data_IF_125663802073
#
_entry.id   IF_125663802073
#
_cell.length_a   1.000
_cell.length_b   1.000
_cell.length_c   1.000
_cell.angle_alpha   90.00
_cell.angle_beta   90.00
_cell.angle_gamma   90.00
#
_symmetry.space_group_name_H-M   'P 1'
#
loop_
_entity.id
_entity.type
_entity.pdbx_description
1 polymer ?
#
# COMPACT_ATOMS: atom_id res chain seq x y z
N UNK A 1 -31.13 -2.51 68.10
CA UNK A 1 -30.59 -3.76 67.97
C UNK A 1 -31.63 -4.15 66.52
N UNK A 2 -33.05 -3.63 66.57
CA UNK A 2 -34.09 -4.41 65.60
C UNK A 2 -33.27 -3.21 64.34
N UNK A 3 -33.31 -1.67 64.04
CA UNK A 3 -32.70 -1.02 63.67
C UNK A 3 -30.78 -1.61 62.89
N UNK A 4 -30.46 -1.79 64.03
CA UNK A 4 -28.93 -2.26 63.33
C UNK A 4 -28.95 -3.60 62.24
N UNK A 5 -29.69 -4.57 62.57
CA UNK A 5 -29.73 -5.95 61.89
C UNK A 5 -30.25 -5.51 61.17
N UNK A 6 -31.24 -4.86 60.77
CA UNK A 6 -31.93 -4.65 59.19
C UNK A 6 -31.22 -3.71 58.32
N UNK A 7 -29.98 -2.62 59.04
CA UNK A 7 -28.80 -2.58 57.68
C UNK A 7 -28.07 -3.37 57.53
N UNK A 8 -27.61 -3.87 58.41
CA UNK A 8 -26.80 -5.23 57.97
C UNK A 8 -27.44 -5.83 57.11
N UNK A 9 -28.55 -6.45 57.39
CA UNK A 9 -28.95 -7.29 56.10
C UNK A 9 -29.35 -6.82 55.25
N UNK A 10 -29.54 -5.36 54.84
CA UNK A 10 -29.63 -4.38 53.56
C UNK A 10 -28.08 -4.39 52.85
N UNK A 11 -27.37 -4.54 53.99
CA UNK A 11 -25.60 -4.25 53.41
C UNK A 11 -25.61 -5.49 52.81
N UNK A 12 -25.21 -6.87 53.52
CA UNK A 12 -24.82 -8.16 52.80
C UNK A 12 -26.05 -8.31 51.69
N UNK A 13 -27.23 -8.00 51.62
CA UNK A 13 -27.76 -8.19 49.97
C UNK A 13 -27.30 -7.41 49.23
N UNK A 14 -26.87 -6.01 49.60
CA UNK A 14 -26.77 -5.18 48.58
C UNK A 14 -25.00 -5.39 48.30
N UNK A 15 -24.25 -6.29 48.54
CA UNK A 15 -23.18 -6.68 48.90
C UNK A 15 -22.91 -8.34 48.65
N UNK A 16 -23.66 -8.84 48.07
CA UNK A 16 -23.10 -10.34 47.84
C UNK A 16 -22.38 -11.39 48.06
N UNK A 17 -21.22 -10.64 46.69
CA UNK A 17 -20.49 -11.00 46.51
C UNK A 17 -18.93 -10.54 47.68
N UNK A 18 -19.39 -9.79 48.17
CA UNK A 18 -18.36 -9.99 49.70
C UNK A 18 -18.67 -10.52 50.40
N UNK A 19 -20.04 -10.65 50.84
CA UNK A 19 -20.33 -11.59 51.67
C UNK A 19 -19.07 -13.09 52.21
N UNK A 20 -19.16 -13.49 51.04
CA UNK A 20 -18.02 -15.23 51.21
C UNK A 20 -17.40 -14.61 51.60
N UNK A 21 -16.43 -12.82 52.18
CA UNK A 21 -14.85 -13.31 52.64
C UNK A 21 -14.84 -12.23 53.99
N UNK A 22 -16.43 -12.52 54.61
CA UNK A 22 -16.78 -12.36 55.91
C UNK A 22 -17.12 -13.29 56.91
N UNK A 23 -16.43 -13.47 58.04
CA UNK A 23 -16.70 -14.39 58.83
C UNK A 23 -17.48 -13.75 60.29
N UNK A 24 -18.62 -13.91 60.45
CA UNK A 24 -19.44 -13.06 61.71
C UNK A 24 -19.16 -14.37 63.17
N UNK A 25 -18.34 -13.57 63.68
CA UNK A 25 -17.96 -14.41 65.43
C UNK A 25 -18.87 -13.07 66.34
N UNK A 26 -20.21 -13.68 66.97
CA UNK A 26 -21.63 -13.27 67.70
C UNK A 26 -21.02 -13.56 69.16
N UNK A 27 -21.34 -12.52 70.00
CA UNK A 27 -21.47 -12.96 71.47
C UNK A 27 -23.11 -13.62 71.80
N UNK A 28 -22.91 -14.51 72.63
CA UNK A 28 -24.20 -15.05 73.27
C UNK A 28 -24.88 -14.32 74.10
N UNK A 29 -26.04 -14.52 74.22
CA UNK A 29 -26.77 -13.32 75.23
C UNK A 29 -26.88 -14.22 76.33
N UNK A 30 -26.76 -13.70 77.49
CA UNK A 30 -26.41 -13.65 78.88
C UNK A 30 -24.94 -13.91 79.44
N UNK A 31 -24.07 -13.20 79.17
CA UNK A 31 -22.72 -12.86 79.66
C UNK A 31 -22.95 -11.27 80.39
N UNK A 32 -22.00 -12.02 81.15
CA UNK A 32 -21.61 -10.46 82.33
C UNK A 32 -21.12 -9.25 81.88
N UNK A 33 -21.14 -8.49 82.65
CA UNK A 33 -20.68 -6.89 81.98
C UNK A 33 -19.62 -7.05 81.60
N UNK A 34 -18.66 -7.63 82.41
CA UNK A 34 -17.26 -7.64 81.95
C UNK A 34 -16.78 -8.47 81.04
N UNK A 35 -17.33 -9.31 80.67
CA UNK A 35 -17.33 -9.76 79.35
C UNK A 35 -17.91 -9.04 78.05
N UNK A 36 -18.59 -8.47 78.14
CA UNK A 36 -19.33 -7.34 77.23
C UNK A 36 -18.69 -6.25 76.78
N UNK A 37 -17.81 -6.20 78.03
CA UNK A 37 -16.82 -4.74 78.22
C UNK A 37 -15.48 -5.64 76.99
N UNK A 38 -15.15 -6.30 77.70
CA UNK A 38 -13.76 -7.00 76.73
C UNK A 38 -14.06 -7.54 75.43
N UNK A 39 -15.51 -7.96 75.04
CA UNK A 39 -15.82 -7.76 74.15
C UNK A 39 -16.06 -6.37 72.96
N UNK A 40 -15.97 -5.53 73.05
CA UNK A 40 -16.22 -4.49 72.76
C UNK A 40 -14.91 -3.94 72.40
N UNK A 41 -13.65 -4.43 73.65
CA UNK A 41 -12.46 -3.37 73.51
C UNK A 41 -11.41 -4.44 71.97
N UNK A 42 -12.37 -5.73 72.29
CA UNK A 42 -11.84 -7.05 71.08
C UNK A 42 -12.54 -6.33 69.65
N UNK A 43 -13.95 -5.63 69.61
CA UNK A 43 -14.48 -5.85 68.10
C UNK A 43 -13.09 -4.52 67.60
N UNK A 44 -13.29 -3.33 68.52
CA UNK A 44 -12.98 -2.15 68.15
C UNK A 44 -11.39 -2.63 67.21
N UNK A 45 -10.73 -3.13 68.27
CA UNK A 45 -8.95 -3.53 68.08
C UNK A 45 -9.04 -4.53 66.55
N UNK A 46 -10.15 -5.39 66.99
CA UNK A 46 -9.89 -6.17 65.16
C UNK A 46 -10.36 -5.79 63.73
N UNK A 47 -11.53 -4.64 63.96
CA UNK A 47 -11.94 -3.96 63.40
C UNK A 47 -11.04 -2.77 62.19
N UNK A 48 -10.41 -2.52 63.27
CA UNK A 48 -9.28 -0.94 63.43
C UNK A 48 -7.80 -1.45 62.23
N UNK A 49 -7.56 -3.19 63.10
CA UNK A 49 -6.60 -3.97 62.84
C UNK A 49 -6.98 -4.21 61.00
N UNK A 50 -8.28 -4.90 60.98
CA UNK A 50 -9.14 -4.82 59.50
C UNK A 50 -8.96 -3.37 58.01
N UNK A 51 -9.26 -2.31 58.96
CA UNK A 51 -9.64 -1.33 58.13
C UNK A 51 -8.26 -0.81 57.73
N UNK A 52 -6.84 -0.97 58.56
CA UNK A 52 -5.53 -0.77 58.27
C UNK A 52 -5.10 -1.57 57.40
N UNK A 53 -5.24 -3.17 57.52
CA UNK A 53 -4.94 -4.34 56.04
C UNK A 53 -5.63 -3.53 54.98
N UNK A 54 -6.85 -3.41 54.71
CA UNK A 54 -7.76 -3.06 53.36
C UNK A 54 -7.34 -1.91 53.16
N UNK A 55 -6.33 -0.92 53.59
CA UNK A 55 -6.53 0.76 53.24
C UNK A 55 -4.93 0.46 52.78
N UNK A 56 -4.10 -0.60 53.25
CA UNK A 56 -2.57 -0.88 52.81
C UNK A 56 -2.89 -1.79 51.32
N UNK A 57 -3.52 -2.56 51.32
CA UNK A 57 -4.19 -3.20 50.09
C UNK A 57 -4.68 -2.65 48.87
N UNK A 58 -5.50 -1.52 49.66
CA UNK A 58 -6.61 -0.23 48.55
C UNK A 58 -5.08 0.25 48.12
N UNK A 59 -4.41 0.47 48.53
CA UNK A 59 -2.95 1.50 48.09
C UNK A 59 -2.31 0.27 47.15
N UNK A 60 -2.14 -0.40 47.17
CA UNK A 60 -1.53 -1.55 46.39
C UNK A 60 -2.61 -1.68 44.98
N UNK A 61 -3.54 -2.02 45.29
CA UNK A 61 -4.24 -2.43 43.95
C UNK A 61 -4.49 -0.76 43.25
N UNK A 62 -4.23 0.42 43.69
CA UNK A 62 -4.17 2.02 43.04
C UNK A 62 -2.61 1.56 42.33
N UNK A 63 -1.84 1.29 42.84
CA UNK A 63 -0.79 1.30 42.33
C UNK A 63 -0.23 0.33 41.18
N UNK A 64 -1.16 -0.45 41.04
CA UNK A 64 -1.51 -1.71 40.10
C UNK A 64 -2.01 -1.05 38.94
N UNK A 65 -2.78 -0.50 39.23
CA UNK A 65 -3.75 0.23 38.13
C UNK A 65 -3.26 1.11 37.81
N UNK A 66 -2.42 1.80 37.88
CA UNK A 66 -1.81 2.86 37.75
C UNK A 66 -0.88 2.90 36.70
N UNK A 67 -0.12 1.48 37.12
CA UNK A 67 0.68 0.88 35.61
C UNK A 67 0.21 0.23 34.69
N UNK A 68 -1.01 -0.23 35.01
CA UNK A 68 -1.42 -0.59 33.92
C UNK A 68 -2.25 0.54 33.00
N UNK A 69 -2.82 1.74 33.63
CA UNK A 69 -2.56 2.97 33.16
C UNK A 69 -2.20 3.33 32.07
N UNK A 70 -0.66 3.31 32.45
CA UNK A 70 0.32 4.28 32.07
C UNK A 70 0.66 3.48 30.68
N UNK A 71 0.78 1.85 30.91
CA UNK A 71 1.04 0.68 29.55
C UNK A 71 -0.11 1.00 28.68
N UNK A 72 -1.26 1.07 28.86
CA UNK A 72 -2.45 1.37 27.87
C UNK A 72 -2.26 2.35 27.08
N UNK A 73 -1.95 3.54 27.63
CA UNK A 73 -1.16 4.78 27.22
C UNK A 73 0.03 4.72 26.37
N UNK A 74 0.29 4.47 26.87
CA UNK A 74 2.10 4.06 25.80
C UNK A 74 1.67 3.36 24.55
N UNK A 75 1.13 2.43 24.48
CA UNK A 75 0.39 1.27 23.39
C UNK A 75 -0.59 2.60 22.53
N UNK A 76 -1.57 2.91 23.25
CA UNK A 76 -2.69 3.71 22.27
C UNK A 76 -2.07 5.05 21.29
N UNK A 77 -1.00 5.81 22.20
CA UNK A 77 0.16 6.84 22.05
C UNK A 77 0.96 5.93 20.56
N UNK A 78 1.06 5.14 20.65
CA UNK A 78 2.42 4.05 19.37
C UNK A 78 1.14 3.37 18.57
N UNK A 79 0.30 4.11 18.17
CA UNK A 79 -1.17 3.38 17.35
C UNK A 79 -0.58 3.51 15.78
N UNK A 80 0.50 4.63 15.32
CA UNK A 80 0.77 5.14 14.19
C UNK A 80 1.73 3.83 14.36
N UNK A 81 1.21 2.85 13.68
CA UNK A 81 2.55 1.49 13.00
C UNK A 81 2.66 2.45 11.69
N UNK A 82 4.00 2.58 11.50
CA UNK A 82 4.77 2.93 10.19
C UNK A 82 4.81 1.23 9.07
N UNK A 83 3.90 1.14 8.44
CA UNK A 83 3.94 0.31 7.61
C UNK A 83 5.17 0.03 6.79
N UNK A 84 6.07 -1.27 7.32
CA UNK A 84 7.30 -1.28 7.52
C UNK A 84 7.86 -0.82 5.53
N UNK A 85 8.13 -0.07 5.01
CA UNK A 85 8.87 0.01 3.71
C UNK A 85 9.16 -0.72 3.13
N UNK A 86 9.18 -1.69 1.84
CA UNK A 86 10.15 -2.39 1.33
C UNK A 86 11.99 -2.39 0.97
N UNK A 87 12.36 -2.73 1.64
CA UNK A 87 13.77 -2.65 1.33
C UNK A 87 14.64 -3.72 1.09
N UNK A 88 13.93 -4.43 0.57
CA UNK A 88 14.90 -6.14 -0.42
C UNK A 88 14.16 -6.09 -1.40
N UNK A 89 15.42 -6.65 -2.51
CA UNK A 89 14.81 -7.17 -4.02
C UNK A 89 14.01 -7.85 -3.74
N UNK A 90 13.67 -9.06 -3.50
CA UNK A 90 12.97 -10.22 -3.71
C UNK A 90 11.62 -9.47 -2.70
N UNK A 91 10.34 -10.15 -3.50
CA UNK A 91 8.97 -9.21 -2.89
C UNK A 91 8.40 -10.14 -1.96
N UNK A 92 8.99 -11.77 -1.46
CA UNK A 92 8.87 -12.55 -0.70
C UNK A 92 9.39 -12.08 0.64
N UNK A 93 10.60 -11.15 0.74
CA UNK A 93 11.28 -10.89 1.71
C UNK A 93 10.67 -9.78 2.26
N UNK A 94 9.96 -8.75 1.49
CA UNK A 94 8.70 -7.78 1.63
C UNK A 94 7.84 -8.16 1.94
N UNK A 95 7.16 -9.61 1.45
CA UNK A 95 6.08 -9.48 1.92
C UNK A 95 6.26 -10.41 3.50
N UNK A 96 7.54 -10.74 4.24
CA UNK A 96 7.51 -10.75 5.92
C UNK A 96 7.80 -9.35 6.02
N UNK A 97 7.92 -9.03 6.00
CA UNK A 97 8.62 -7.04 6.14
C UNK A 97 6.60 -6.94 6.83
N UNK A 98 5.68 -6.99 5.64
CA UNK A 98 4.37 -6.45 5.75
C UNK A 98 3.89 -7.93 6.70
N UNK A 99 3.81 -8.69 7.18
CA UNK A 99 3.55 -9.50 8.04
C UNK A 99 4.35 -9.49 9.70
N UNK A 100 5.94 -8.73 9.38
CA UNK A 100 6.05 -8.34 10.91
C UNK A 100 5.25 -7.17 11.26
N UNK A 101 5.10 -6.08 10.50
CA UNK A 101 4.08 -5.36 10.98
C UNK A 101 2.24 -5.32 10.91
N UNK A 102 1.74 -6.54 10.03
CA UNK A 102 0.96 -6.39 10.66
C UNK A 102 0.33 -7.70 12.16
N UNK A 103 1.71 -8.37 12.14
CA UNK A 103 1.44 -9.59 13.49
C UNK A 103 1.68 -8.09 14.57
N UNK A 104 2.97 -7.26 14.23
CA UNK A 104 3.28 -6.17 15.67
C UNK A 104 1.73 -5.37 15.98
N UNK A 105 0.89 -5.31 15.38
CA UNK A 105 -0.46 -4.49 15.30
C UNK A 105 -1.46 -5.09 16.06
N UNK A 106 -1.64 -6.81 15.62
CA UNK A 106 -1.92 -7.78 16.43
C UNK A 106 -2.04 -7.96 17.59
N UNK A 107 -0.60 -8.13 18.19
CA UNK A 107 0.04 -7.66 19.03
C UNK A 107 -0.16 -6.65 20.13
N UNK A 108 -0.20 -5.63 19.41
CA UNK A 108 -0.67 -4.63 20.03
C UNK A 108 -2.37 -4.49 20.88
N UNK A 109 -2.85 -4.90 19.68
CA UNK A 109 -4.43 -4.81 19.92
C UNK A 109 -4.50 -6.02 20.94
N UNK A 110 -3.99 -7.39 20.93
CA UNK A 110 -4.10 -8.21 22.03
C UNK A 110 -3.74 -7.63 23.59
N UNK A 111 -2.40 -6.68 23.53
CA UNK A 111 -2.48 -6.01 24.55
C UNK A 111 -3.11 -5.35 25.28
N UNK A 112 -3.36 -4.26 24.45
CA UNK A 112 -4.73 -3.21 24.69
C UNK A 112 -5.61 -4.19 25.39
N UNK A 113 -6.25 -4.78 24.53
CA UNK A 113 -7.68 -6.20 25.16
C UNK A 113 -6.99 -6.73 26.20
N UNK A 114 -6.45 -7.27 26.76
CA UNK A 114 -5.72 -7.31 27.95
C UNK A 114 -5.34 -6.61 29.24
N UNK A 115 -4.77 -5.40 28.93
CA UNK A 115 -4.78 -4.80 30.00
C UNK A 115 -5.80 -3.81 30.64
N UNK A 116 -6.76 -3.77 29.71
CA UNK A 116 -7.99 -3.23 29.66
C UNK A 116 -8.97 -3.59 30.54
N UNK A 117 -9.23 -5.29 30.16
CA UNK A 117 -9.63 -6.07 31.23
C UNK A 117 -8.86 -6.47 32.39
N UNK A 118 -8.02 -6.49 32.65
CA UNK A 118 -7.19 -6.65 33.66
C UNK A 118 -7.36 -4.84 34.72
N UNK A 119 -7.59 -4.10 33.99
CA UNK A 119 -7.73 -2.93 34.80
C UNK A 119 -9.92 -2.58 35.34
N UNK A 120 -10.43 -3.48 34.82
CA UNK A 120 -11.95 -3.34 34.66
C UNK A 120 -12.02 -4.54 36.11
N UNK A 121 -11.19 -5.56 36.55
CA UNK A 121 -11.05 -5.90 37.40
C UNK A 121 -10.59 -5.36 38.62
N UNK A 122 -9.37 -4.72 38.32
CA UNK A 122 -8.59 -3.95 39.48
C UNK A 122 -9.73 -2.65 39.97
N UNK A 123 -10.19 -2.02 39.24
CA UNK A 123 -11.50 -1.68 39.66
C UNK A 123 -12.79 -1.70 40.52
N UNK A 124 -13.22 -3.26 40.18
CA UNK A 124 -14.31 -4.14 40.81
C UNK A 124 -13.57 -3.93 42.56
N UNK A 125 -12.32 -4.79 42.19
CA UNK A 125 -11.49 -4.94 43.62
C UNK A 125 -11.19 -3.73 44.61
N UNK A 126 -10.77 -2.49 43.70
CA UNK A 126 -11.10 -1.37 44.66
C UNK A 126 -11.90 -0.99 45.17
N UNK A 127 -13.42 -0.71 44.51
CA UNK A 127 -14.64 -0.67 44.87
C UNK A 127 -14.85 -1.09 45.81
N UNK A 128 -14.48 -2.94 46.12
CA UNK A 128 -14.97 -3.39 46.93
C UNK A 128 -14.26 -3.61 48.32
N UNK A 129 -13.43 -3.30 47.93
CA UNK A 129 -12.37 -2.88 49.53
C UNK A 129 -12.52 -1.60 49.87
N UNK A 130 -13.00 -0.82 48.93
CA UNK A 130 -13.51 0.63 49.60
C UNK A 130 -15.05 0.54 50.15
N UNK A 131 -15.95 -0.51 49.23
CA UNK A 131 -16.94 -1.03 50.62
C UNK A 131 -16.52 -1.80 51.67
N UNK A 132 -15.78 -3.05 51.93
CA UNK A 132 -15.54 -3.02 53.01
C UNK A 132 -14.78 -1.95 54.04
N UNK A 133 -13.93 -1.50 53.76
CA UNK A 133 -13.53 -0.23 54.80
C UNK A 133 -14.95 0.35 55.04
N UNK A 134 -15.83 0.86 54.79
CA UNK A 134 -17.14 1.54 54.67
C UNK A 134 -17.93 0.37 55.85
N UNK A 135 -17.59 -0.56 55.42
CA UNK A 135 -18.17 -1.81 55.92
C UNK A 135 -17.86 -1.60 57.78
N UNK A 136 -16.31 -1.75 57.93
CA UNK A 136 -15.88 -1.94 59.09
C UNK A 136 -16.12 -0.52 60.08
N UNK A 137 -15.62 0.55 59.05
CA UNK A 137 -15.69 2.17 59.88
C UNK A 137 -16.87 2.56 60.21
N UNK A 138 -18.02 2.36 59.86
CA UNK A 138 -19.53 2.55 60.14
C UNK A 138 -19.54 2.04 61.28
N UNK A 139 -20.33 3.24 62.18
CA UNK A 139 -20.20 2.70 63.94
C UNK A 139 -22.09 2.30 63.89
N UNK A 140 -23.04 1.94 63.13
CA UNK A 140 -24.14 1.91 62.85
C UNK A 140 -24.18 0.11 62.09
N UNK A 141 -23.47 -0.05 61.03
CA UNK A 141 -23.43 -0.93 60.08
C UNK A 141 -23.94 -2.62 60.87
N UNK A 142 -22.96 -2.71 61.57
CA UNK A 142 -22.40 -3.99 62.58
C UNK A 142 -22.78 -3.69 63.81
N UNK A 143 -23.96 -4.92 64.45
CA UNK A 143 -24.21 -4.75 65.66
C UNK A 143 -23.32 -5.21 66.68
N UNK A 144 -23.38 -4.16 67.62
CA UNK A 144 -22.14 -4.14 69.10
C UNK A 144 -22.07 -6.04 69.44
N UNK A 145 -22.65 -6.44 69.07
CA UNK A 145 -22.66 -8.04 69.75
C UNK A 145 -21.85 -8.81 68.16
N UNK A 146 -21.44 -7.96 67.86
CA UNK A 146 -20.77 -9.37 66.45
C UNK A 146 -19.09 -8.38 66.00
N UNK A 147 -18.51 -9.34 65.58
CA UNK A 147 -17.14 -9.07 65.04
C UNK A 147 -17.65 -9.69 63.91
N UNK A 148 -17.33 -9.44 62.68
CA UNK A 148 -16.99 -9.37 61.58
C UNK A 148 -15.03 -9.64 61.05
N UNK A 149 -14.89 -10.88 60.95
CA UNK A 149 -13.04 -11.22 60.16
C UNK A 149 -13.70 -11.19 59.09
N UNK A 150 -11.94 -10.79 58.40
CA UNK A 150 -12.29 -10.99 56.77
C UNK A 150 -11.33 -12.06 56.72
N UNK A 151 -11.39 -12.91 55.38
CA UNK A 151 -10.64 -13.65 54.95
C UNK A 151 -9.50 -13.34 54.04
N UNK A 152 -8.53 -13.86 54.41
CA UNK A 152 -7.38 -13.74 53.40
C UNK A 152 -7.48 -14.06 51.86
N UNK A 153 -8.21 -14.67 51.68
CA UNK A 153 -8.57 -14.84 50.57
C UNK A 153 -8.62 -13.58 49.53
N UNK A 154 -9.13 -12.55 50.55
CA UNK A 154 -9.74 -11.00 49.56
C UNK A 154 -9.04 -10.97 48.95
N UNK A 155 -7.28 -10.25 50.12
CA UNK A 155 -6.55 -9.36 50.11
C UNK A 155 -5.51 -10.39 48.80
N UNK A 156 -5.66 -11.59 48.63
CA UNK A 156 -4.63 -12.69 47.99
C UNK A 156 -5.44 -12.60 46.24
N UNK A 157 -7.00 -12.94 46.47
CA UNK A 157 -7.41 -12.92 44.75
C UNK A 157 -7.87 -11.86 43.98
N UNK A 158 -6.66 -10.87 44.21
CA UNK A 158 -6.87 -9.76 42.74
C UNK A 158 -6.12 -10.49 41.52
N UNK A 159 -5.48 -12.20 41.86
CA UNK A 159 -5.53 -12.81 40.77
C UNK A 159 -6.85 -13.16 39.51
N UNK A 160 -7.02 -12.53 38.42
CA UNK A 160 -7.88 -13.00 37.64
C UNK A 160 -7.73 -14.17 37.12
N UNK A 161 -8.61 -15.03 37.88
CA UNK A 161 -8.68 -16.28 37.23
C UNK A 161 -9.67 -16.51 35.92
N UNK A 162 -9.92 -15.32 35.81
CA UNK A 162 -10.99 -14.68 34.48
C UNK A 162 -10.52 -15.43 33.60
N UNK A 163 -11.27 -16.56 33.09
CA UNK A 163 -11.06 -17.33 31.86
C UNK A 163 -10.42 -16.68 30.47
N UNK A 164 -10.90 -15.64 30.30
CA UNK A 164 -10.68 -14.57 28.88
C UNK A 164 -9.59 -14.00 29.47
N UNK A 165 -8.60 -13.69 30.38
CA UNK A 165 -7.46 -12.94 30.95
C UNK A 165 -6.49 -14.27 30.82
N UNK A 166 -6.51 -15.30 30.85
CA UNK A 166 -5.63 -16.29 30.20
C UNK A 166 -5.39 -16.43 28.75
N UNK A 167 -7.19 -16.60 28.07
CA UNK A 167 -7.37 -16.58 26.61
C UNK A 167 -6.36 -15.62 25.91
N UNK A 168 -6.26 -14.35 26.61
CA UNK A 168 -5.46 -12.99 26.16
C UNK A 168 -4.29 -13.33 26.26
N UNK A 169 -3.80 -13.72 27.42
CA UNK A 169 -2.54 -13.89 27.95
C UNK A 169 -1.57 -14.95 26.95
N UNK A 170 -2.22 -16.01 26.72
CA UNK A 170 -1.67 -17.36 25.81
C UNK A 170 -1.88 -16.64 24.17
N UNK A 171 -2.86 -16.06 24.14
CA UNK A 171 -2.59 -15.44 22.43
C UNK A 171 -1.84 -14.44 22.63
N UNK A 172 -1.73 -13.49 23.12
CA UNK A 172 -0.62 -12.62 22.99
C UNK A 172 0.98 -13.06 22.84
N UNK A 173 1.12 -14.19 24.00
CA UNK A 173 2.24 -14.83 23.70
C UNK A 173 2.48 -15.68 22.71
N UNK A 174 1.49 -16.19 22.16
CA UNK A 174 1.87 -17.00 20.91
C UNK A 174 2.21 -16.51 20.04
N UNK A 175 2.22 -14.94 19.63
CA UNK A 175 1.92 -13.77 18.61
C UNK A 175 3.23 -13.41 19.08
N UNK A 176 3.20 -12.81 20.01
CA UNK A 176 5.07 -12.56 20.29
C UNK A 176 6.06 -13.61 20.30
N UNK A 177 5.81 -14.64 20.44
CA UNK A 177 7.04 -15.85 19.67
C UNK A 177 6.60 -16.22 18.37
N UNK A 178 5.58 -15.73 17.70
CA UNK A 178 5.91 -15.90 16.42
C UNK A 178 6.77 -14.85 15.73
N UNK A 179 6.09 -13.46 16.50
CA UNK A 179 6.43 -12.19 15.74
C UNK A 179 8.46 -12.15 16.63
N UNK A 180 8.83 -12.70 16.89
CA UNK A 180 10.26 -12.56 17.46
C UNK A 180 10.97 -13.86 16.35
N UNK A 181 9.97 -15.20 16.54
CA UNK A 181 10.81 -16.40 14.91
C UNK A 181 11.17 -15.25 13.45
N UNK A 182 9.68 -14.47 13.34
CA UNK A 182 9.43 -13.57 12.08
C UNK A 182 11.19 -12.66 12.30
N UNK A 183 11.45 -12.04 13.17
CA UNK A 183 11.94 -11.23 13.48
C UNK A 183 13.39 -11.52 13.10
N UNK A 184 13.61 -13.06 14.26
CA UNK A 184 14.64 -13.81 13.53
C UNK A 184 14.99 -13.97 12.49
N UNK A 185 13.72 -14.31 11.15
CA UNK A 185 14.13 -15.19 10.00
C UNK A 185 14.83 -13.74 9.15
N UNK A 186 14.42 -12.33 9.06
CA UNK A 186 13.90 -11.02 8.68
C UNK A 186 15.42 -10.60 8.68
N UNK A 187 16.19 -10.77 9.49
CA UNK A 187 17.36 -10.18 10.36
C UNK A 187 18.59 -11.30 9.24
N UNK A 188 18.25 -12.32 9.03
CA UNK A 188 19.00 -13.17 8.12
C UNK A 188 19.12 -13.09 6.72
N UNK A 189 18.12 -11.83 6.35
CA UNK A 189 18.03 -11.75 4.80
C UNK A 189 19.08 -10.95 4.14
N UNK A 190 19.87 -11.11 3.35
CA UNK A 190 20.30 -10.32 2.80
C UNK A 190 20.38 -8.57 2.45
N UNK A 191 20.92 -8.11 2.56
CA UNK A 191 20.84 -6.23 2.97
C UNK A 191 21.09 -6.66 1.10
N UNK A 192 20.43 -5.91 0.08
CA UNK A 192 20.16 -5.43 -1.13
C UNK A 192 21.69 -4.94 -1.43
N UNK A 193 22.18 -4.69 -2.26
CA UNK A 193 23.54 -3.49 -2.86
C UNK A 193 22.81 -2.34 -2.92
N UNK A 194 22.29 -1.31 -3.29
CA UNK A 194 21.54 -0.35 -3.24
C UNK A 194 21.29 0.27 -1.68
N UNK A 195 21.00 -0.68 -0.60
CA UNK A 195 21.36 -0.48 0.88
C UNK A 195 22.26 -0.46 1.02
N UNK A 196 23.25 -1.19 0.62
CA UNK A 196 24.58 -0.88 1.16
C UNK A 196 25.74 -0.13 0.79
N UNK A 197 25.70 0.26 -0.64
CA UNK A 197 26.23 0.91 -1.22
C UNK A 197 25.66 1.45 -2.58
N UNK A 198 24.99 2.32 -2.71
CA UNK A 198 24.38 3.01 -4.28
C UNK A 198 24.86 3.32 -5.26
N UNK A 199 26.25 4.25 -4.75
CA UNK A 199 27.14 4.09 -6.46
C UNK A 199 27.73 3.19 -6.92
N UNK A 200 28.25 2.00 -6.26
CA UNK A 200 28.31 0.48 -6.63
C UNK A 200 26.84 0.20 -7.42
N UNK A 201 25.78 0.04 -7.00
CA UNK A 201 24.56 -0.68 -7.26
C UNK A 201 24.43 0.33 -8.71
N UNK A 202 24.29 1.33 -8.45
CA UNK A 202 23.63 2.47 -9.92
C UNK A 202 24.59 1.95 -10.94
N UNK A 203 26.06 2.07 -10.66
CA UNK A 203 27.21 1.63 -11.59
C UNK A 203 27.04 0.62 -12.14
N UNK A 204 26.54 -0.90 -11.17
CA UNK A 204 26.00 -1.95 -11.86
C UNK A 204 24.68 -1.98 -12.66
N UNK A 205 23.69 -1.08 -12.35
CA UNK A 205 22.82 -1.28 -13.27
C UNK A 205 22.93 0.10 -14.41
N UNK A 206 23.76 0.93 -15.22
CA UNK A 206 24.32 1.11 -16.06
C UNK A 206 24.97 0.17 -16.73
N UNK A 207 25.63 -0.19 -16.04
CA UNK A 207 26.81 -1.80 -16.73
C UNK A 207 25.93 -2.58 -17.31
N UNK A 208 24.56 -3.05 -16.94
CA UNK A 208 23.44 -4.26 -16.96
C UNK A 208 22.47 -3.40 -18.38
N UNK A 209 22.62 -2.17 -18.40
CA UNK A 209 21.35 -1.60 -19.30
C UNK A 209 22.09 -1.25 -20.82
N UNK A 210 23.74 -1.35 -20.51
CA UNK A 210 24.41 -0.57 -21.78
C UNK A 210 24.00 -1.87 -22.68
N UNK A 211 24.51 -2.83 -22.02
CA UNK A 211 24.65 -4.57 -23.15
C UNK A 211 22.66 -4.69 -23.77
N UNK A 212 21.88 -3.99 -23.48
CA UNK A 212 20.73 -4.13 -24.05
C UNK A 212 20.35 -2.51 -24.59
N UNK A 213 21.61 -1.51 -24.82
CA UNK A 213 20.74 -0.23 -25.60
C UNK A 213 20.74 -0.57 -26.76
N UNK A 214 19.93 0.14 -27.22
CA UNK A 214 19.66 0.24 -29.05
C UNK A 214 20.37 1.76 -29.01
N UNK A 215 21.16 1.52 -29.44
CA UNK A 215 22.61 2.84 -30.12
C UNK A 215 21.57 3.74 -30.83
N UNK A 216 20.69 3.13 -31.97
CA UNK A 216 20.12 4.03 -33.13
C UNK A 216 19.22 4.77 -32.76
N UNK A 217 18.52 4.09 -31.58
CA UNK A 217 16.97 4.65 -30.55
C UNK A 217 17.90 5.51 -29.65
N UNK A 218 18.66 5.19 -29.29
CA UNK A 218 19.81 5.61 -28.00
C UNK A 218 18.52 5.31 -26.99
N UNK A 219 17.69 4.11 -26.94
CA UNK A 219 16.81 3.45 -25.78
C UNK A 219 17.54 2.31 -25.54
N UNK A 220 16.60 2.19 -24.50
CA UNK A 220 16.79 0.64 -23.78
C UNK A 220 15.12 0.78 -23.03
N UNK A 221 14.83 -0.88 -22.90
CA UNK A 221 13.45 -0.82 -22.15
C UNK A 221 13.57 -1.09 -20.77
N UNK A 222 12.30 -0.98 -20.08
CA UNK A 222 12.18 -1.05 -18.72
C UNK A 222 12.95 -1.85 -18.23
N UNK A 223 13.52 -1.86 -17.81
CA UNK A 223 14.70 -3.40 -16.52
C UNK A 223 13.98 -3.62 -15.53
N UNK A 224 14.12 -5.21 -14.74
CA UNK A 224 13.92 -5.39 -13.45
C UNK A 224 14.69 -4.42 -12.33
N UNK A 225 16.07 -4.39 -12.89
CA UNK A 225 16.60 -3.36 -11.73
C UNK A 225 16.25 -2.00 -11.49
N UNK A 226 15.70 -1.35 -12.01
CA UNK A 226 14.85 -0.64 -12.20
C UNK A 226 13.95 -0.60 -10.82
N UNK A 227 13.34 -1.42 -10.78
CA UNK A 227 12.51 -1.39 -9.28
C UNK A 227 13.53 -1.83 -8.24
N UNK A 228 14.41 -2.10 -8.16
CA UNK A 228 15.01 -1.71 -7.05
C UNK A 228 15.89 -0.02 -6.97
N UNK A 229 16.16 0.69 -7.55
CA UNK A 229 16.17 1.91 -7.88
C UNK A 229 15.11 2.60 -7.16
N UNK A 230 13.62 2.26 -7.52
CA UNK A 230 12.46 2.90 -7.03
C UNK A 230 12.65 2.78 -6.01
N UNK A 231 12.56 1.56 -5.45
CA UNK A 231 12.79 1.40 -3.76
C UNK A 231 13.69 1.79 -2.94
N UNK A 232 14.98 1.95 -3.44
CA UNK A 232 15.76 2.76 -2.63
C UNK A 232 15.50 4.37 -2.47
N UNK A 233 15.06 5.38 -3.93
CA UNK A 233 14.76 6.64 -3.69
C UNK A 233 13.40 6.36 -2.44
N UNK A 234 12.34 5.94 -2.71
CA UNK A 234 10.89 6.36 -2.08
C UNK A 234 11.33 4.78 -0.27
N UNK A 235 12.03 4.81 -0.06
CA UNK A 235 12.32 4.00 0.87
C UNK A 235 13.56 4.87 1.87
N UNK A 236 14.85 5.40 1.40
CA UNK A 236 15.63 5.94 2.14
C UNK A 236 16.65 7.00 1.38
N UNK A 237 16.39 7.29 -0.16
CA UNK A 237 16.85 8.13 -0.78
C UNK A 237 16.07 9.99 -0.82
N UNK A 238 15.85 10.02 0.65
CA UNK A 238 15.11 11.11 1.07
C UNK A 238 15.30 12.30 0.16
N UNK A 239 16.54 12.74 -0.13
CA UNK A 239 16.84 13.80 -0.94
C UNK A 239 16.70 13.93 -2.49
N UNK A 240 16.30 12.81 -2.69
CA UNK A 240 16.81 12.24 -4.04
C UNK A 240 14.65 11.98 -4.55
N UNK A 241 14.06 11.14 -3.69
CA UNK A 241 12.63 11.68 -3.48
C UNK A 241 11.99 12.95 -3.67
N UNK A 242 11.83 13.52 -2.31
CA UNK A 242 12.23 15.35 -2.42
C UNK A 242 12.06 16.12 -3.61
N UNK A 243 13.30 15.70 -4.12
CA UNK A 243 13.26 16.41 -5.78
C UNK A 243 12.27 15.72 -6.84
N UNK A 244 12.43 14.04 -6.43
CA UNK A 244 11.35 13.46 -7.35
C UNK A 244 9.37 14.19 -7.64
N UNK A 245 9.41 14.26 -6.16
CA UNK A 245 7.93 14.61 -5.73
C UNK A 245 8.08 16.35 -5.94
N UNK A 246 8.91 16.82 -5.63
CA UNK A 246 8.62 18.18 -5.90
C UNK A 246 8.73 18.47 -7.84
N UNK A 247 9.70 17.67 -8.28
CA UNK A 247 8.82 18.06 -10.06
C UNK A 247 7.88 17.46 -10.30
N UNK A 248 7.41 16.05 -10.00
CA UNK A 248 6.16 15.71 -10.08
C UNK A 248 4.96 16.62 -10.06
N UNK A 249 5.06 17.05 -9.14
CA UNK A 249 3.75 18.41 -8.70
C UNK A 249 3.75 19.24 -9.87
N UNK A 250 5.28 19.82 -10.34
CA UNK A 250 4.73 20.63 -11.52
C UNK A 250 4.18 20.48 -12.76
N UNK A 251 4.06 18.94 -13.02
CA UNK A 251 2.98 18.76 -14.08
C UNK A 251 1.68 19.12 -13.96
N UNK A 252 0.89 19.81 -12.15
CA UNK A 252 -0.24 20.27 -12.33
C UNK A 252 -0.38 21.96 -12.34
N UNK A 253 1.11 22.36 -12.52
CA UNK A 253 1.35 23.93 -12.46
C UNK A 253 1.75 24.83 -13.75
N UNK A 254 2.85 23.84 -14.80
CA UNK A 254 3.71 24.13 -15.67
C UNK A 254 2.11 23.37 -16.93
N UNK A 255 3.21 24.30 -18.31
CA UNK A 255 2.45 23.69 -19.26
C UNK A 255 3.36 22.53 -19.65
N UNK A 256 2.84 21.73 -20.46
CA UNK A 256 3.48 20.06 -20.42
C UNK A 256 4.97 20.63 -20.97
N UNK A 257 5.55 21.16 -21.96
CA UNK A 257 6.45 21.34 -22.30
C UNK A 257 7.62 21.55 -21.61
N UNK A 258 7.42 22.41 -20.57
CA UNK A 258 8.04 23.18 -19.79
C UNK A 258 8.03 22.30 -18.68
N UNK A 259 7.15 21.49 -18.36
CA UNK A 259 7.36 20.46 -17.64
C UNK A 259 8.49 19.34 -17.65
N UNK A 260 8.71 18.96 -19.06
CA UNK A 260 9.09 17.66 -19.68
C UNK A 260 10.62 18.29 -19.39
N UNK A 261 10.91 19.46 -19.47
CA UNK A 261 11.94 20.62 -19.68
C UNK A 261 12.44 20.37 -18.16
N UNK A 262 11.72 20.20 -16.93
CA UNK A 262 11.99 20.39 -15.59
C UNK A 262 12.10 18.77 -15.18
N UNK A 263 11.55 17.82 -16.38
CA UNK A 263 11.82 16.62 -16.00
C UNK A 263 13.29 16.21 -16.45
N UNK A 264 13.77 16.27 -17.71
CA UNK A 264 15.25 16.02 -18.16
C UNK A 264 15.83 16.68 -17.30
N UNK A 265 15.76 17.82 -16.94
CA UNK A 265 16.79 18.55 -15.94
C UNK A 265 16.88 17.74 -14.55
N UNK A 266 15.97 17.60 -13.94
CA UNK A 266 15.67 16.77 -12.76
C UNK A 266 16.43 15.19 -12.96
N UNK A 267 16.49 14.72 -14.28
CA UNK A 267 16.84 13.47 -13.90
C UNK A 267 18.42 12.62 -14.29
N UNK A 268 18.98 14.47 -14.95
CA UNK A 268 20.31 14.48 -15.36
C UNK A 268 20.85 14.78 -13.52
N UNK A 269 20.29 15.58 -12.70
CA UNK A 269 20.96 16.38 -11.80
C UNK A 269 20.54 15.13 -10.54
N UNK A 270 20.03 13.76 -10.78
CA UNK A 270 19.72 12.80 -10.06
C UNK A 270 20.80 11.75 -10.39
N UNK A 271 21.84 11.59 -11.53
CA UNK A 271 22.46 10.92 -11.69
C UNK A 271 23.94 11.25 -11.00
N UNK A 272 24.40 9.77 -10.48
CA UNK A 272 25.47 10.38 -9.39
C UNK A 272 27.07 10.59 -10.51
N UNK A 273 27.74 11.33 -9.89
CA UNK A 273 28.98 11.77 -10.23
C UNK A 273 28.87 12.29 -12.10
N UNK A 274 27.57 12.33 -12.81
CA UNK A 274 26.81 12.70 -14.08
C UNK A 274 28.71 12.94 -15.31
N UNK A 275 29.11 13.86 -14.63
CA UNK A 275 30.36 14.47 -15.20
C UNK A 275 31.29 13.29 -15.56
N UNK A 276 31.19 12.24 -14.68
CA UNK A 276 32.36 11.21 -15.02
C UNK A 276 31.85 10.08 -15.97
N UNK A 277 30.63 10.43 -15.94
CA UNK A 277 30.00 9.17 -17.05
C UNK A 277 29.91 9.85 -18.31
N UNK A 278 29.83 8.01 -19.38
CA UNK A 278 30.09 8.60 -20.71
C UNK A 278 28.60 8.97 -21.25
N UNK A 279 28.46 9.63 -22.61
CA UNK A 279 27.21 10.16 -22.83
C UNK A 279 26.21 9.01 -22.77
N UNK A 280 26.88 7.71 -23.50
CA UNK A 280 25.49 6.62 -23.36
C UNK A 280 25.31 6.21 -21.75
N UNK A 281 25.69 6.61 -20.89
CA UNK A 281 25.52 6.27 -19.15
C UNK A 281 24.74 8.07 -19.28
N UNK A 282 25.00 8.66 -19.60
CA UNK A 282 24.47 9.45 -19.23
C UNK A 282 22.74 9.45 -19.43
N UNK A 283 22.63 9.22 -20.78
CA UNK A 283 21.40 9.01 -21.41
C UNK A 283 20.42 7.73 -20.60
N UNK A 284 21.29 6.50 -20.13
CA UNK A 284 20.84 5.82 -19.93
C UNK A 284 19.93 6.16 -18.14
N UNK A 285 20.97 6.83 -17.46
CA UNK A 285 20.67 7.72 -15.88
C UNK A 285 19.90 8.93 -16.14
N UNK A 286 19.85 9.10 -17.07
CA UNK A 286 18.21 10.68 -17.72
C UNK A 286 16.97 9.32 -17.75
N UNK A 287 17.06 8.41 -18.75
CA UNK A 287 15.72 7.68 -18.48
C UNK A 287 15.27 6.68 -17.50
N UNK A 288 16.39 6.01 -16.84
CA UNK A 288 15.96 5.66 -15.60
C UNK A 288 14.54 6.54 -14.50
N UNK A 289 15.06 7.88 -14.14
CA UNK A 289 15.15 9.09 -13.45
C UNK A 289 13.48 9.83 -14.24
N UNK A 290 13.67 9.66 -15.52
CA UNK A 290 13.02 9.76 -16.48
C UNK A 290 11.20 9.01 -16.41
N UNK A 291 11.47 7.51 -16.43
CA UNK A 291 10.69 6.87 -15.95
C UNK A 291 9.91 6.91 -14.37
N UNK A 292 10.98 7.09 -13.46
CA UNK A 292 10.61 7.48 -12.23
C UNK A 292 9.98 8.48 -11.94
N UNK A 293 10.23 9.97 -12.02
CA UNK A 293 9.46 10.50 -12.52
C UNK A 293 8.11 10.21 -13.05
N UNK A 294 8.14 10.17 -14.02
CA UNK A 294 6.19 9.86 -14.78
C UNK A 294 5.60 8.60 -14.56
N UNK A 295 6.36 7.99 -13.13
CA UNK A 295 5.34 6.87 -12.83
C UNK A 295 5.03 7.61 -11.34
N UNK A 296 5.94 8.44 -10.57
CA UNK A 296 5.04 9.05 -9.16
C UNK A 296 4.53 10.24 -10.04
N UNK A 297 4.33 10.96 -11.40
CA UNK A 297 2.70 11.95 -11.74
C UNK A 297 1.93 10.84 -12.15
N UNK A 298 1.84 9.78 -12.89
CA UNK A 298 1.18 8.96 -12.69
C UNK A 298 0.13 8.17 -11.44
N UNK A 299 0.59 7.91 -10.56
CA UNK A 299 0.58 7.69 -9.34
C UNK A 299 -0.60 8.84 -8.48
N UNK A 300 0.15 9.96 -8.84
CA UNK A 300 -0.15 10.96 -7.75
C UNK A 300 -1.24 11.96 -8.70
N UNK A 301 -1.06 12.28 -9.50
CA UNK A 301 -1.54 13.21 -10.66
C UNK A 301 -1.87 12.59 -12.32
N UNK A 302 -2.01 11.80 -12.22
CA UNK A 302 -2.71 10.76 -13.58
C UNK A 302 -3.69 11.39 -14.20
N UNK A 303 -4.75 12.65 -13.75
CA UNK A 303 -5.63 13.10 -14.22
C UNK A 303 -5.25 14.51 -15.44
N UNK A 304 -3.78 15.08 -14.64
CA UNK A 304 -3.04 16.03 -15.98
C UNK A 304 -2.62 14.89 -16.89
N UNK A 305 -2.14 13.79 -16.95
CA UNK A 305 -1.66 12.88 -18.01
C UNK A 305 -2.68 12.78 -19.40
N UNK A 306 -3.92 12.43 -18.53
CA UNK A 306 -4.96 12.03 -19.34
C UNK A 306 -6.19 12.57 -19.12
N UNK A 307 -6.17 12.89 -20.40
CA UNK A 307 -8.20 14.42 -20.25
C UNK A 307 -8.66 13.17 -20.67
N UNK A 308 -9.99 12.75 -19.71
CA UNK A 308 -11.10 12.02 -19.82
C UNK A 308 -12.23 12.86 -20.99
N UNK A 309 -11.99 14.09 -21.26
CA UNK A 309 -12.97 14.76 -22.27
C UNK A 309 -12.90 14.40 -23.40
N UNK A 310 -11.81 13.52 -23.72
CA UNK A 310 -10.81 13.31 -25.31
C UNK A 310 -11.48 11.70 -25.55
N UNK A 311 -12.44 11.25 -24.90
CA UNK A 311 -12.62 9.79 -25.39
C UNK A 311 -13.87 9.91 -26.42
N UNK A 312 -12.94 9.27 -27.40
CA UNK A 312 -13.82 9.16 -28.38
C UNK A 312 -14.13 7.76 -29.08
N UNK A 313 -14.51 6.91 -28.45
CA UNK A 313 -14.11 5.27 -28.12
C UNK A 313 -15.33 5.12 -29.56
N UNK A 314 -16.56 5.92 -29.53
CA UNK A 314 -17.78 5.32 -30.31
C UNK A 314 -17.26 5.95 -31.70
N UNK A 315 -16.87 6.58 -31.71
CA UNK A 315 -16.27 6.73 -33.27
C UNK A 315 -15.24 6.44 -33.76
N UNK A 316 -14.57 5.63 -32.92
CA UNK A 316 -13.72 4.45 -33.43
C UNK A 316 -13.90 3.28 -33.77
N UNK A 317 -15.25 2.90 -32.75
CA UNK A 317 -16.03 2.05 -33.25
C UNK A 317 -17.01 1.69 -34.41
N UNK A 318 -17.14 2.74 -34.84
CA UNK A 318 -18.10 3.16 -36.17
C UNK A 318 -16.98 2.79 -37.20
N UNK A 319 -15.87 3.92 -37.11
CA UNK A 319 -14.77 3.45 -38.33
C UNK A 319 -14.44 2.16 -38.49
N UNK A 320 -14.12 1.45 -36.96
CA UNK A 320 -14.10 0.19 -37.20
C UNK A 320 -14.27 -0.98 -37.87
N UNK A 321 -16.26 -0.80 -37.96
CA UNK A 321 -17.35 -1.46 -38.77
C UNK A 321 -17.18 -1.25 -40.37
N UNK A 322 -16.74 -0.17 -40.60
CA UNK A 322 -16.79 0.23 -41.80
C UNK A 322 -15.87 -1.11 -43.15
N UNK A 323 -16.57 -1.73 -44.19
CA UNK A 323 -16.39 -2.83 -45.20
C UNK A 323 -14.59 -2.19 -45.58
N UNK A 324 -13.97 -3.42 -45.54
CA UNK A 324 -12.79 -3.10 -46.66
C UNK A 324 -13.14 -2.80 -47.82
N UNK A 325 -13.41 -3.34 -48.34
CA UNK A 325 -13.68 -2.49 -50.26
C UNK A 325 -13.85 -1.17 -49.75
N UNK A 326 -14.04 -0.42 -49.23
CA UNK A 326 -14.22 1.02 -48.72
C UNK A 326 -13.38 2.36 -48.89
N UNK A 327 -12.25 1.26 -47.87
CA UNK A 327 -10.97 1.77 -47.43
C UNK A 327 -9.73 1.09 -48.50
N UNK A 328 -8.76 2.11 -48.54
CA UNK A 328 -7.34 1.62 -49.69
C UNK A 328 -6.31 0.76 -48.36
N UNK A 329 -6.13 -0.09 -48.65
CA UNK A 329 -5.73 -0.85 -48.39
C UNK A 329 -3.92 -1.62 -49.59
N UNK A 330 -2.85 -1.31 -49.15
CA UNK A 330 -1.70 -1.23 -50.47
C UNK A 330 -0.96 -3.13 -50.17
N UNK A 331 -2.40 -4.18 -49.99
CA UNK A 331 -2.41 -5.07 -49.99
C UNK A 331 -3.07 -5.83 -50.78
N UNK A 332 -2.84 -7.09 -52.06
CA UNK A 332 -3.81 -7.85 -52.12
C UNK A 332 -4.50 -8.55 -51.38
N UNK A 333 -5.85 -8.41 -51.22
CA UNK A 333 -6.91 -9.27 -50.70
C UNK A 333 -8.07 -10.09 -51.35
N UNK A 334 -8.77 -11.13 -51.10
CA UNK A 334 -9.76 -11.72 -51.96
C UNK A 334 -11.13 -10.97 -51.89
N UNK A 335 -11.45 -10.83 -52.60
CA UNK A 335 -12.88 -9.89 -53.00
C UNK A 335 -13.38 -10.09 -52.33
N UNK A 336 -13.70 -11.59 -51.20
CA UNK A 336 -14.65 -11.90 -49.82
C UNK A 336 -14.17 -11.49 -49.18
N UNK A 337 -13.03 -11.64 -48.67
CA UNK A 337 -12.52 -10.29 -47.90
C UNK A 337 -13.09 -8.78 -47.99
N UNK A 338 -13.45 -8.45 -48.97
CA UNK A 338 -13.65 -6.93 -48.90
C UNK A 338 -14.82 -6.94 -48.32
N UNK A 339 -16.11 -7.69 -47.97
CA UNK A 339 -17.09 -7.58 -47.27
C UNK A 339 -16.71 -7.59 -45.52
N UNK A 340 -15.32 -7.88 -45.13
CA UNK A 340 -15.31 -8.21 -43.63
C UNK A 340 -15.30 -6.56 -43.09
N UNK A 341 -15.32 -6.35 -42.09
CA UNK A 341 -15.15 -4.62 -41.45
C UNK A 341 -13.65 -5.10 -41.45
N UNK A 342 -13.02 -3.22 -41.55
CA UNK A 342 -11.73 -3.03 -41.20
C UNK A 342 -11.65 -4.08 -40.53
N UNK A 343 -11.75 -3.89 -39.40
CA UNK A 343 -11.16 -4.39 -38.06
C UNK A 343 -11.31 -5.56 -38.06
N UNK A 344 -11.91 -6.31 -38.37
CA UNK A 344 -12.04 -7.76 -38.45
C UNK A 344 -11.20 -8.51 -39.48
N UNK A 345 -10.85 -7.42 -40.75
CA UNK A 345 -9.40 -8.31 -41.72
C UNK A 345 -8.54 -8.35 -40.87
N UNK A 346 -8.24 -7.35 -40.70
CA UNK A 346 -6.75 -6.89 -39.49
C UNK A 346 -6.30 -7.55 -38.54
N UNK A 347 -7.39 -8.24 -37.53
CA UNK A 347 -7.64 -9.17 -37.09
C UNK A 347 -7.30 -10.72 -37.14
N UNK A 348 -8.01 -11.13 -38.74
CA UNK A 348 -7.63 -12.83 -39.02
C UNK A 348 -6.07 -12.86 -39.63
N UNK A 349 -5.64 -11.59 -39.90
CA UNK A 349 -4.55 -11.56 -40.78
C UNK A 349 -3.28 -11.29 -40.07
N UNK A 350 -3.16 -12.74 -39.71
CA UNK A 350 -1.80 -12.95 -38.34
C UNK A 350 -0.58 -12.38 -38.64
N UNK A 351 -0.50 -11.62 -39.90
CA UNK A 351 1.06 -10.72 -40.08
C UNK A 351 1.25 -9.79 -39.05
N UNK A 352 -0.39 -8.65 -38.84
CA UNK A 352 -0.21 -7.74 -38.61
C UNK A 352 -0.41 -7.85 -36.80
N UNK A 353 -0.79 -9.24 -36.33
CA UNK A 353 -1.17 -9.38 -34.92
C UNK A 353 0.13 -8.40 -33.96
N UNK A 354 1.10 -8.93 -34.14
CA UNK A 354 2.58 -8.13 -33.32
C UNK A 354 2.05 -6.52 -33.62
N UNK A 355 1.83 -6.28 -34.80
CA UNK A 355 2.07 -4.72 -34.81
C UNK A 355 0.98 -4.38 -33.33
N UNK A 356 -0.65 -5.06 -33.70
CA UNK A 356 -1.38 -4.69 -32.96
C UNK A 356 -1.41 -4.74 -31.66
N UNK A 357 -0.98 -5.63 -31.27
CA UNK A 357 0.02 -6.31 -29.48
C UNK A 357 0.66 -4.93 -29.08
N UNK A 358 1.94 -4.33 -30.28
CA UNK A 358 2.71 -3.61 -30.09
C UNK A 358 2.10 -1.99 -29.35
N UNK A 359 0.87 -1.88 -30.16
CA UNK A 359 0.21 -0.58 -29.83
C UNK A 359 -0.68 -0.85 -28.68
N UNK A 360 -1.26 -2.13 -28.68
CA UNK A 360 -2.06 -2.45 -27.13
C UNK A 360 -1.02 -2.20 -25.80
N UNK A 361 0.26 -2.54 -25.88
CA UNK A 361 1.37 -2.49 -24.93
C UNK A 361 1.86 -0.77 -24.16
N UNK A 362 1.06 0.09 -25.41
CA UNK A 362 1.22 1.53 -25.32
C UNK A 362 0.43 1.50 -23.63
N UNK A 363 -0.74 1.12 -23.28
CA UNK A 363 -1.77 1.25 -22.35
C UNK A 363 -1.10 0.76 -21.17
N UNK A 364 -0.11 -0.25 -21.24
CA UNK A 364 0.47 -0.53 -19.97
C UNK A 364 1.82 0.87 -19.50
N UNK A 365 2.07 1.65 -20.15
CA UNK A 365 3.16 2.33 -19.84
C UNK A 365 2.67 3.83 -19.43
N UNK A 366 3.73 4.17 -18.57
CA UNK A 366 3.30 5.64 -17.35
C UNK A 366 4.29 6.77 -18.11
N UNK A 367 5.24 6.52 -19.06
CA UNK A 367 5.83 7.53 -19.38
C UNK A 367 5.93 7.77 -20.82
N UNK A 368 6.06 8.83 -21.61
CA UNK A 368 5.68 9.23 -23.12
C UNK A 368 6.73 8.63 -24.24
N UNK A 369 8.06 8.02 -23.30
CA UNK A 369 8.99 7.62 -24.24
C UNK A 369 8.68 5.84 -24.60
N UNK A 370 8.45 5.21 -23.38
CA UNK A 370 8.02 3.79 -23.88
C UNK A 370 6.86 4.08 -24.76
N UNK A 371 5.84 4.18 -24.32
CA UNK A 371 4.96 4.75 -25.23
C UNK A 371 5.28 5.07 -26.97
N UNK A 372 6.08 5.70 -27.01
CA UNK A 372 6.48 6.38 -28.63
C UNK A 372 7.43 4.58 -29.06
N UNK A 373 8.01 4.31 -28.26
CA UNK A 373 8.87 3.52 -28.57
C UNK A 373 8.35 2.32 -28.92
N UNK A 374 6.85 1.48 -28.73
CA UNK A 374 5.66 0.94 -29.04
C UNK A 374 5.11 1.05 -30.05
N UNK A 375 4.76 2.39 -30.57
CA UNK A 375 4.56 2.94 -31.62
C UNK A 375 5.22 2.33 -32.74
N UNK A 376 6.58 2.89 -32.51
CA UNK A 376 8.00 2.65 -33.72
C UNK A 376 7.79 1.38 -33.95
N UNK A 377 7.71 0.37 -32.94
CA UNK A 377 7.71 -1.11 -33.00
C UNK A 377 6.60 -1.65 -34.03
N UNK A 378 5.45 -1.15 -33.65
CA UNK A 378 4.26 -1.09 -34.71
C UNK A 378 4.52 -0.88 -35.66
N UNK A 379 4.87 0.13 -36.10
CA UNK A 379 4.87 0.78 -37.36
C UNK A 379 6.41 -0.63 -38.38
N UNK A 380 7.05 -0.75 -37.38
CA UNK A 380 8.54 -1.72 -37.99
C UNK A 380 7.49 -2.88 -38.52
N UNK A 381 6.52 -3.50 -37.19
CA UNK A 381 5.95 -4.80 -37.55
C UNK A 381 4.96 -4.76 -38.98
N UNK A 382 4.89 -3.49 -38.88
CA UNK A 382 3.82 -3.28 -40.37
C UNK A 382 4.51 -3.63 -41.58
N UNK A 383 5.87 -3.04 -41.33
CA UNK A 383 6.50 -3.04 -42.70
C UNK A 383 7.05 -4.52 -42.71
N UNK A 384 7.11 -4.96 -42.18
CA UNK A 384 7.71 -6.03 -41.95
C UNK A 384 6.70 -7.43 -42.36
N UNK A 385 4.86 -7.30 -42.02
CA UNK A 385 3.78 -7.83 -42.05
C UNK A 385 3.30 -7.77 -44.02
N UNK A 386 4.06 -6.47 -44.33
CA UNK A 386 3.45 -6.01 -45.82
C UNK A 386 4.42 -6.60 -46.78
N UNK A 387 5.77 -6.89 -46.05
CA UNK A 387 7.02 -7.36 -46.77
C UNK A 387 6.35 -9.16 -46.77
N UNK A 388 6.27 -9.34 -45.86
CA UNK A 388 6.20 -10.79 -45.51
C UNK A 388 4.76 -11.47 -46.87
N UNK A 389 3.84 -10.16 -46.66
CA UNK A 389 2.67 -10.52 -47.56
C UNK A 389 3.18 -10.47 -49.08
N UNK A 390 3.83 -10.04 -49.67
CA UNK A 390 4.46 -9.64 -51.04
C UNK A 390 5.63 -10.70 -51.25
N UNK A 391 6.25 -11.45 -50.56
CA UNK A 391 7.16 -11.93 -50.44
C UNK A 391 6.58 -13.72 -50.55
N UNK A 392 6.31 -14.50 -51.21
CA UNK A 392 5.87 -15.70 -51.34
C UNK A 392 6.89 -16.35 -51.42
N UNK A 393 8.10 -16.45 -50.04
CA UNK A 393 9.00 -17.17 -50.15
C UNK A 393 10.31 -16.53 -49.41
N UNK A 394 11.45 -16.74 -49.61
CA UNK A 394 12.74 -16.27 -48.81
C UNK A 394 12.98 -14.93 -49.47
N UNK A 395 12.43 -13.65 -48.06
CA UNK A 395 12.89 -12.38 -48.61
C UNK A 395 14.37 -12.18 -49.38
N UNK A 396 14.68 -11.27 -50.49
CA UNK A 396 15.61 -11.17 -50.63
C UNK A 396 16.15 -9.97 -50.56
N UNK A 397 17.56 -9.44 -50.25
CA UNK A 397 18.25 -8.02 -49.57
C UNK A 397 17.42 -7.31 -50.36
N UNK A 398 17.42 -7.14 -51.51
CA UNK A 398 16.21 -5.73 -51.87
C UNK A 398 14.71 -5.93 -51.36
N UNK A 399 14.23 -6.92 -51.18
CA UNK A 399 12.93 -6.81 -50.62
C UNK A 399 12.78 -6.19 -49.35
N UNK A 400 14.18 -6.46 -48.51
CA UNK A 400 14.31 -6.41 -46.90
C UNK A 400 14.44 -4.51 -47.06
N UNK A 401 14.85 -4.10 -48.04
CA UNK A 401 15.37 -2.45 -48.46
C UNK A 401 13.89 -1.86 -49.28
N UNK A 402 13.43 -2.30 -49.26
CA UNK A 402 12.06 -2.04 -50.01
C UNK A 402 11.31 -1.50 -48.73
N UNK A 403 11.04 -0.35 -48.59
CA UNK A 403 10.29 0.44 -47.35
C UNK A 403 8.98 1.02 -48.15
N UNK A 404 7.84 1.05 -47.59
CA UNK A 404 6.63 0.76 -47.96
C UNK A 404 6.42 2.41 -47.97
N UNK A 405 5.76 3.01 -48.87
CA UNK A 405 5.32 4.51 -49.30
C UNK A 405 4.35 4.78 -47.95
N UNK A 406 4.12 6.38 -47.40
CA UNK A 406 3.91 6.94 -46.50
C UNK A 406 2.55 6.61 -46.18
N UNK A 407 1.50 6.79 -47.21
CA UNK A 407 0.39 6.09 -48.09
C UNK A 407 -0.04 4.65 -47.31
N UNK A 408 0.77 4.29 -48.21
CA UNK A 408 0.31 2.55 -47.93
C UNK A 408 1.33 2.71 -46.34
N UNK A 409 1.88 2.47 -45.28
CA UNK A 409 2.21 2.70 -44.29
C UNK A 409 0.86 3.13 -43.61
N UNK A 410 0.69 3.92 -43.26
CA UNK A 410 -0.69 5.12 -42.84
C UNK A 410 -1.61 3.70 -42.99
N UNK A 411 -2.37 3.80 -43.80
CA UNK A 411 -3.18 3.05 -44.28
C UNK A 411 -3.37 1.86 -43.43
N UNK A 412 -2.15 1.14 -43.57
CA UNK A 412 -2.33 -0.18 -43.28
C UNK A 412 -1.99 0.40 -41.47
N UNK A 413 -1.69 0.89 -40.33
CA UNK A 413 -1.23 1.45 -39.45
C UNK A 413 -2.90 1.63 -38.61
N UNK A 414 -3.81 2.34 -39.50
CA UNK A 414 -5.24 2.34 -39.18
C UNK A 414 -5.81 0.96 -39.34
N UNK A 415 -5.49 0.39 -40.02
CA UNK A 415 -6.78 -0.85 -39.70
C UNK A 415 -5.74 -1.77 -38.75
N UNK A 416 -4.61 -1.67 -38.23
CA UNK A 416 -3.95 -1.81 -37.21
C UNK A 416 -4.55 -1.82 -35.87
N UNK A 417 -4.48 -0.38 -35.83
CA UNK A 417 -4.99 0.53 -34.43
C UNK A 417 -6.27 0.17 -34.66
N UNK A 418 -7.18 0.21 -35.54
CA UNK A 418 -8.76 -0.20 -35.23
C UNK A 418 -8.92 -1.73 -35.09
N UNK A 419 -7.75 -2.68 -35.36
CA UNK A 419 -7.38 -4.31 -35.02
C UNK A 419 -7.02 -4.41 -33.31
N UNK A 420 -6.67 -3.08 -33.00
CA UNK A 420 -5.70 -3.34 -31.46
C UNK A 420 -6.81 -2.66 -30.28
N UNK A 421 -8.10 -2.30 -30.65
CA UNK A 421 -9.01 -2.20 -30.03
C UNK A 421 -8.93 -1.26 -28.82
N UNK A 422 -7.90 -0.92 -28.99
CA UNK A 422 -7.31 0.66 -27.64
C UNK A 422 -8.47 1.66 -27.30
N UNK A 423 -9.44 1.79 -26.06
CA UNK A 423 -10.35 2.17 -26.07
C UNK A 423 -10.34 3.85 -25.79
N UNK A 424 -8.91 4.11 -25.24
CA UNK A 424 -8.70 5.71 -24.98
C UNK A 424 -7.43 6.24 -25.82
N UNK A 425 -7.15 5.71 -27.52
CA UNK A 425 -6.21 5.94 -28.34
C UNK A 425 -6.08 7.71 -28.14
N UNK A 426 -7.83 8.46 -28.52
CA UNK A 426 -7.37 10.22 -28.36
C UNK A 426 -6.54 10.70 -27.66
N UNK A 427 -6.82 9.87 -26.15
CA UNK A 427 -5.83 10.36 -24.87
C UNK A 427 -4.90 10.52 -24.65
N UNK A 428 -4.49 8.99 -24.86
CA UNK A 428 -3.12 8.50 -25.57
C UNK A 428 -2.18 9.04 -26.06
N UNK A 429 -2.58 9.21 -27.69
CA UNK A 429 -1.81 10.35 -28.89
C UNK A 429 -2.15 11.74 -27.88
N UNK A 430 -2.62 12.45 -27.41
CA UNK A 430 -3.10 13.86 -26.81
C UNK A 430 -1.90 13.80 -25.81
N UNK A 431 -1.44 12.69 -24.92
CA UNK A 431 -0.69 12.25 -23.74
C UNK A 431 0.47 12.57 -24.29
N UNK A 432 0.95 11.54 -25.67
CA UNK A 432 2.12 11.32 -26.44
C UNK A 432 2.32 13.12 -26.92
N UNK A 433 1.52 13.66 -27.45
CA UNK A 433 1.85 14.86 -28.36
C UNK A 433 2.37 16.31 -27.26
N UNK A 434 1.75 15.74 -25.98
CA UNK A 434 2.27 16.72 -25.10
C UNK A 434 3.18 16.24 -24.16
N UNK A 435 3.71 15.61 -23.57
CA UNK A 435 4.57 14.96 -22.57
C UNK A 435 5.79 14.40 -23.47
N UNK A 436 5.96 14.71 -24.68
CA UNK A 436 7.20 13.83 -25.63
C UNK A 436 8.01 14.70 -25.57
N UNK A 437 9.58 14.56 -25.43
CA UNK A 437 10.12 15.75 -25.11
C UNK A 437 10.14 16.37 -26.95
N UNK A 438 10.24 17.62 -26.98
CA UNK A 438 10.15 18.50 -28.68
C UNK A 438 11.96 18.48 -28.89
N UNK A 439 12.52 17.74 -28.11
CA UNK A 439 13.85 17.75 -28.65
C UNK A 439 14.52 16.91 -27.91
N UNK A 440 15.55 16.00 -28.85
CA UNK A 440 16.71 14.91 -27.95
C UNK A 440 15.54 13.64 -28.41
N UNK A 441 14.73 13.84 -29.38
CA UNK A 441 14.23 12.12 -29.83
C UNK A 441 14.98 11.79 -31.07
N UNK A 442 15.31 10.71 -31.27
CA UNK A 442 15.55 9.94 -32.80
C UNK A 442 14.77 10.45 -33.97
N UNK A 443 15.59 10.14 -34.63
CA UNK A 443 14.84 9.93 -35.94
C UNK A 443 13.07 9.71 -36.24
N UNK A 444 13.53 8.36 -35.44
CA UNK A 444 12.67 7.00 -35.76
C UNK A 444 11.23 7.44 -34.71
N UNK A 445 12.21 7.97 -33.70
CA UNK A 445 11.19 8.46 -32.33
C UNK A 445 9.64 9.29 -32.98
N UNK A 446 10.76 10.49 -33.79
CA UNK A 446 9.64 12.04 -34.00
C UNK A 446 9.41 11.29 -35.17
N UNK A 447 9.28 10.25 -36.35
CA UNK A 447 8.88 9.72 -36.99
C UNK A 447 7.32 9.20 -36.50
N UNK A 448 7.49 8.39 -35.31
CA UNK A 448 6.74 7.29 -35.27
C UNK A 448 5.41 8.53 -34.53
N UNK A 449 6.37 9.67 -33.97
CA UNK A 449 5.23 11.02 -33.02
C UNK A 449 4.20 11.58 -34.44
N UNK A 450 4.87 11.69 -35.36
CA UNK A 450 4.23 11.76 -36.19
C UNK A 450 3.42 11.51 -36.79
N UNK A 451 3.26 9.82 -37.00
CA UNK A 451 2.47 9.00 -37.39
C UNK A 451 0.99 8.92 -36.67
N UNK A 452 1.55 9.25 -35.64
CA UNK A 452 0.23 9.75 -34.02
C UNK A 452 -0.55 10.69 -34.83
N UNK A 453 0.23 12.01 -34.66
CA UNK A 453 -0.18 13.15 -34.83
C UNK A 453 -1.09 13.19 -36.26
N UNK A 454 -0.83 12.52 -37.34
CA UNK A 454 -1.35 12.02 -38.53
C UNK A 454 -2.72 11.08 -38.20
N UNK A 455 -2.71 10.06 -37.47
CA UNK A 455 -3.57 9.53 -36.98
C UNK A 455 -4.82 10.11 -36.09
N UNK A 456 -4.53 10.91 -35.46
CA UNK A 456 -5.34 12.13 -34.34
C UNK A 456 -6.20 12.64 -35.89
N UNK A 457 -5.52 13.34 -36.85
CA UNK A 457 -6.25 14.43 -37.83
C UNK A 457 -6.95 13.66 -38.44
N UNK A 458 -6.61 12.51 -38.99
CA UNK A 458 -7.90 11.51 -39.99
C UNK A 458 -8.89 11.09 -38.79
N UNK A 459 -8.74 10.15 -38.01
CA UNK A 459 -9.77 10.12 -36.73
C UNK A 459 -10.60 11.05 -37.06
N UNK A 460 -10.10 12.59 -36.61
CA UNK A 460 -10.62 13.41 -35.87
C UNK A 460 -11.61 13.98 -37.14
N UNK A 461 -10.91 14.11 -38.26
CA UNK A 461 -11.56 14.53 -39.58
C UNK A 461 -12.76 13.51 -40.57
N UNK A 462 -12.64 12.24 -40.26
CA UNK A 462 -13.53 11.29 -40.95
C UNK A 462 -14.46 11.64 -40.74
N UNK A 463 -15.54 11.73 -41.63
CA UNK A 463 -16.87 11.82 -42.21
C UNK A 463 -17.70 10.32 -42.49
N UNK A 464 -17.62 9.90 -41.23
CA UNK A 464 -18.65 7.78 -41.24
C UNK A 464 -19.70 8.13 -41.63
N UNK A 465 -20.53 9.04 -42.35
CA UNK A 465 -21.81 8.95 -43.00
C UNK A 465 -21.81 9.47 -44.25
N UNK A 466 -20.02 10.48 -44.97
CA UNK A 466 -20.03 10.41 -46.01
C UNK A 466 -18.82 9.95 -46.83
N UNK A 467 -18.60 8.54 -46.03
CA UNK A 467 -17.80 7.59 -46.49
C UNK A 467 -17.95 6.62 -47.96
N UNK A 468 -17.31 6.79 -48.59
CA UNK A 468 -17.61 5.98 -49.98
C UNK A 468 -19.03 6.05 -50.77
N UNK A 469 -19.36 7.37 -51.20
CA UNK A 469 -20.29 7.64 -52.06
C UNK A 469 -19.96 8.26 -53.41
#
# INVERSE_FOLDING_TARGET
>A
MIDEEIRLSEWLLAHENLVQYLEPLRLENNQSFGIVTKFRNKREAVHNRIINILTQHLQTVRTKKNKLISKIITFSDNTKLQIATPIYSKQSQNMSLHKLSYISTILMELNLQLYSKKLAILNIHQSDAENLINFFSSSNLIPKNVIFRLYENFLNNIKPNDKDVKILKFKAISVHNYLTRLKDEISKYPKPIWLADFPIFFSGLLSSAMDQLDQQLSYVQPLESEVSLSRYIYSIGGEMKEKIEKTAHLATIEDPQTFVISVIKASLSLVPDISKKSPYEQSLGLMFFYRIIFDRVYELYHKVLYNEQLNNSSKMFQISKIPLKKFHIPIQYDEKDGELSIREFFIKMHFFHESSHFLDETLFVTNPVDAIYFVHRSLLMIHKAALLIQVDGEATVDDVNRLLSFDDLFSLLVGVLLASDIPNFFQFADYIQKFIPDQCLSNSFEYAQSAIKALILYLTNFDVDNFGE
#
